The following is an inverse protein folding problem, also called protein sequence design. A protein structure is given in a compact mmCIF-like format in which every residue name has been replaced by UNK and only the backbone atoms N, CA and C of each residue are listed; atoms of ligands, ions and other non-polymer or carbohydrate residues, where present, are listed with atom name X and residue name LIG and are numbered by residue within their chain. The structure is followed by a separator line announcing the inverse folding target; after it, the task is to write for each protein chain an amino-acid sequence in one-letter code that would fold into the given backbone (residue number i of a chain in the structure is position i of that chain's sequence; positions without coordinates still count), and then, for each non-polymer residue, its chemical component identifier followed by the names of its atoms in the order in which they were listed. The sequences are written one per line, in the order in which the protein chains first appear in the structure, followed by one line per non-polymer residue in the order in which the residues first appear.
data_IF_669523064956
#
_entry.id   IF_669523064956
#
_cell.length_a   1.000
_cell.length_b   1.000
_cell.length_c   1.000
_cell.angle_alpha   90.00
_cell.angle_beta   90.00
_cell.angle_gamma   90.00
#
_symmetry.space_group_name_H-M   'P 1'
#
loop_
_entity.id
_entity.type
_entity.pdbx_description
1 polymer ?
#
# COMPACT_ATOMS: atom_id res chain seq x y z
N UNK A 1 20.17 -9.72 1.39
CA UNK A 1 19.80 -8.21 1.93
C UNK A 1 17.82 -7.89 2.07
N UNK A 2 17.49 -7.83 3.58
CA UNK A 2 16.22 -7.52 3.16
C UNK A 2 15.99 -6.29 2.58
N UNK A 3 14.49 -6.09 1.72
CA UNK A 3 14.72 -4.91 1.42
C UNK A 3 14.43 -3.60 1.97
N UNK A 4 15.51 -2.53 1.86
CA UNK A 4 15.30 -1.48 2.77
C UNK A 4 13.91 -0.66 2.87
N UNK A 5 13.19 -0.47 1.77
CA UNK A 5 12.06 0.07 1.64
C UNK A 5 11.06 -0.74 2.69
N UNK A 6 11.12 -2.14 2.09
CA UNK A 6 9.94 -2.69 2.73
C UNK A 6 10.06 -2.59 4.31
N UNK A 7 11.26 -3.17 4.78
CA UNK A 7 11.37 -3.11 6.10
C UNK A 7 11.26 -1.41 6.94
N UNK A 8 11.64 -0.71 6.02
CA UNK A 8 10.79 0.83 6.42
C UNK A 8 9.25 1.05 6.79
N UNK A 9 9.11 0.44 5.65
CA UNK A 9 7.57 0.32 5.96
C UNK A 9 6.62 -0.28 6.32
N UNK A 10 7.64 -1.41 6.73
CA UNK A 10 6.78 -2.96 8.25
C UNK A 10 7.05 -1.90 9.47
N UNK A 11 7.86 -0.76 9.98
CA UNK A 11 7.87 -0.12 10.49
C UNK A 11 6.81 0.67 11.08
N UNK A 12 6.49 1.08 9.60
CA UNK A 12 5.17 2.55 10.01
C UNK A 12 3.50 1.69 10.69
N UNK A 13 2.87 2.56 11.36
CA UNK A 13 1.92 1.96 11.48
C UNK A 13 0.93 1.45 10.11
N UNK A 14 0.39 0.37 10.21
CA UNK A 14 -0.79 -0.13 9.27
C UNK A 14 -2.00 0.33 9.43
N UNK A 15 -2.79 0.88 8.60
CA UNK A 15 -3.71 1.13 8.74
C UNK A 15 -5.03 0.44 8.52
N UNK A 16 -5.91 -0.48 8.85
CA UNK A 16 -6.72 -1.63 8.64
C UNK A 16 -7.90 -1.16 8.99
N UNK A 17 -9.30 -1.82 7.92
CA UNK A 17 -10.29 -1.66 8.18
C UNK A 17 -11.43 -3.41 8.48
N UNK A 18 -12.23 -3.23 9.17
CA UNK A 18 -12.81 -4.42 9.20
C UNK A 18 -13.82 -4.73 7.92
N UNK A 19 -14.16 -5.98 7.73
CA UNK A 19 -15.02 -6.44 6.67
C UNK A 19 -16.50 -6.04 6.87
N UNK A 20 -16.56 -5.69 7.85
CA UNK A 20 -18.40 -5.27 8.88
C UNK A 20 -18.11 -3.94 8.28
N UNK A 21 -17.31 -2.93 8.26
CA UNK A 21 -17.22 -1.39 8.25
C UNK A 21 -18.05 -1.15 7.02
N UNK A 22 -18.43 0.12 7.55
CA UNK A 22 -18.99 0.50 5.82
C UNK A 22 -18.49 1.52 5.43
N UNK A 23 -18.82 1.78 3.84
CA UNK A 23 -18.39 2.47 2.95
C UNK A 23 -18.01 3.92 3.26
N UNK A 24 -18.69 4.51 4.03
CA UNK A 24 -18.81 5.92 4.62
C UNK A 24 -17.72 5.40 5.55
N UNK A 25 -17.72 4.88 6.70
CA UNK A 25 -16.41 4.32 7.37
C UNK A 25 -14.97 4.21 6.66
N UNK A 26 -14.80 3.51 5.56
CA UNK A 26 -13.77 3.75 5.05
C UNK A 26 -13.41 5.01 3.88
N UNK A 27 -13.99 6.01 3.51
CA UNK A 27 -13.81 7.04 2.99
C UNK A 27 -13.20 8.01 3.97
N UNK A 28 -14.28 8.21 5.41
CA UNK A 28 -13.45 8.50 6.33
C UNK A 28 -12.05 8.20 6.53
N UNK A 29 -11.89 7.37 6.93
CA UNK A 29 -10.59 6.60 7.48
C UNK A 29 -9.46 6.74 6.47
N UNK A 30 -9.99 6.73 5.43
CA UNK A 30 -8.72 7.19 4.38
C UNK A 30 -8.01 8.46 4.08
N UNK A 31 -9.55 9.28 4.62
CA UNK A 31 -9.00 10.40 4.27
C UNK A 31 -8.54 11.22 5.39
N UNK A 32 -8.74 10.97 6.36
CA UNK A 32 -8.09 11.08 7.90
C UNK A 32 -6.37 10.20 8.03
N UNK A 33 -6.27 9.45 7.51
CA UNK A 33 -5.05 9.21 7.59
C UNK A 33 -4.45 8.84 6.54
N UNK A 34 -4.91 9.95 5.39
CA UNK A 34 -3.86 9.97 4.41
C UNK A 34 -3.36 8.76 3.37
N UNK A 35 -3.99 7.86 3.56
CA UNK A 35 -3.24 6.52 2.92
C UNK A 35 -5.01 6.32 1.38
N UNK A 36 -4.03 5.83 0.62
CA UNK A 36 -4.96 5.54 -0.23
C UNK A 36 -5.76 4.47 -0.55
N UNK A 37 -4.93 3.44 0.22
CA UNK A 37 -5.51 2.12 0.07
C UNK A 37 -5.29 1.76 1.81
N UNK A 38 -6.48 0.62 2.34
CA UNK A 38 -6.36 0.10 3.28
C UNK A 38 -6.69 -1.72 3.68
N UNK A 39 -5.84 -2.14 3.96
CA UNK A 39 -6.19 -3.87 4.09
C UNK A 39 -7.44 -4.33 4.91
N UNK A 40 -8.27 -5.18 4.08
CA UNK A 40 -9.63 -5.34 5.20
C UNK A 40 -9.16 -6.68 6.24
N UNK A 41 -9.33 -6.74 7.40
CA UNK A 41 -9.38 -8.06 7.99
C UNK A 41 -10.82 -8.80 8.04
N UNK A 42 -10.67 -9.65 8.79
CA UNK A 42 -11.93 -10.67 9.11
C UNK A 42 -11.88 -10.52 10.56
N UNK A 43 -12.71 -11.42 11.34
CA UNK A 43 -13.11 -10.93 12.77
C UNK A 43 -11.68 -12.26 13.76
N UNK A 44 -11.20 -13.38 12.57
CA UNK A 44 -9.52 -13.34 13.16
C UNK A 44 -8.52 -13.34 12.71
N UNK A 45 -8.55 -11.35 12.60
CA UNK A 45 -7.48 -10.58 11.65
C UNK A 45 -7.07 -11.07 10.83
N UNK A 46 -7.36 -12.32 9.86
CA UNK A 46 -6.84 -12.39 8.11
C UNK A 46 -7.25 -11.29 7.48
N UNK A 47 -6.51 -11.10 6.72
CA UNK A 47 -6.34 -9.96 5.25
C UNK A 47 -7.52 -11.13 4.47
N UNK A 48 -8.95 -10.14 4.31
CA UNK A 48 -9.53 -10.49 3.22
C UNK A 48 -9.94 -10.10 2.11
N UNK A 49 -9.25 -8.67 2.04
CA UNK A 49 -9.32 -8.10 1.11
C UNK A 49 -8.82 -6.56 1.26
N UNK A 50 -9.02 -5.98 0.22
CA UNK A 50 -8.44 -4.44 0.38
C UNK A 50 -9.17 -3.19 -0.72
N UNK A 51 -9.31 -2.29 0.17
CA UNK A 51 -10.10 -0.86 -0.90
C UNK A 51 -9.37 0.13 -0.36
N UNK A 52 -9.64 0.68 -1.90
CA UNK A 52 -8.94 1.79 -2.64
C UNK A 52 -9.23 2.94 -3.21
N UNK A 53 -9.42 3.96 -2.70
CA UNK A 53 -9.98 5.41 -2.92
C UNK A 53 -10.26 5.40 -4.56
N UNK A 54 -9.64 4.43 -5.84
CA UNK A 54 -10.50 3.98 -6.82
C UNK A 54 -11.50 3.14 -6.77
N UNK A 55 -11.36 2.16 -5.51
CA UNK A 55 -12.70 1.27 -5.33
C UNK A 55 -13.79 2.21 -4.98
N UNK A 56 -14.07 2.80 -4.25
CA UNK A 56 -14.86 4.54 -3.99
C UNK A 56 -15.28 5.15 -4.84
N UNK A 57 -14.22 5.06 -5.98
CA UNK A 57 -14.37 6.24 -6.92
C UNK A 57 -15.84 5.09 -7.92
N UNK A 58 -15.09 4.44 -8.08
CA UNK A 58 -15.50 3.31 -9.09
C UNK A 58 -17.40 3.31 -8.35
N UNK A 59 -17.36 2.75 -7.13
CA UNK A 59 -18.92 3.00 -6.57
C UNK A 59 -19.77 4.10 -6.93
N UNK A 60 -19.13 5.03 -6.74
CA UNK A 60 -19.55 6.37 -7.00
C UNK A 60 -20.49 6.36 -8.23
N UNK A 61 -19.67 5.63 -8.77
CA UNK A 61 -20.12 5.76 -10.44
C UNK A 61 -20.94 5.15 -10.95
N UNK A 62 -21.41 3.90 -10.16
CA UNK A 62 -22.18 3.04 -10.28
C UNK A 62 -23.64 3.30 -9.67
N UNK A 63 -24.81 2.41 -10.06
CA UNK A 63 -25.95 3.06 -9.96
C UNK A 63 -25.79 2.16 -8.44
N UNK A 64 -24.72 1.57 -7.95
CA UNK A 64 -25.22 0.40 -6.34
C UNK A 64 -24.66 1.48 -5.18
N UNK A 65 -24.05 2.88 -5.60
CA UNK A 65 -24.19 3.59 -4.48
C UNK A 65 -24.76 4.04 -3.32
N UNK A 66 -24.11 3.33 -2.19
CA UNK A 66 -24.93 3.45 -1.02
C UNK A 66 -23.91 3.29 0.32
N UNK A 67 -24.09 4.49 1.48
CA UNK A 67 -22.96 4.96 2.21
C UNK A 67 -22.85 3.84 3.15
N UNK A 68 -24.06 3.18 3.76
CA UNK A 68 -24.33 2.29 4.27
C UNK A 68 -23.74 0.78 4.26
N UNK A 69 -23.41 0.41 2.51
CA UNK A 69 -23.35 -0.76 2.04
C UNK A 69 -21.86 -0.80 2.89
N UNK A 70 -21.96 -2.45 3.25
CA UNK A 70 -20.44 -2.67 4.36
C UNK A 70 -19.39 -2.98 3.22
N UNK A 71 -18.16 -2.69 3.23
CA UNK A 71 -17.24 -2.45 2.71
C UNK A 71 -16.79 -4.09 1.92
N UNK A 72 -16.57 -5.43 2.55
CA UNK A 72 -16.93 -6.66 1.62
C UNK A 72 -17.32 -6.92 0.67
N UNK A 73 -18.25 -6.19 0.35
CA UNK A 73 -18.85 -6.37 -0.86
C UNK A 73 -18.37 -6.03 -2.91
N UNK A 74 -17.56 -4.68 -1.73
CA UNK A 74 -16.84 -3.95 -2.92
C UNK A 74 -15.33 -4.00 -2.66
N UNK A 75 -14.75 -4.71 -1.64
CA UNK A 75 -13.13 -4.86 -1.55
C UNK A 75 -12.75 -5.76 -2.62
N UNK A 76 -11.43 -5.04 -3.52
CA UNK A 76 -10.67 -6.29 -4.15
C UNK A 76 -10.33 -7.54 -3.43
N UNK A 77 -10.48 -8.33 -3.30
CA UNK A 77 -10.03 -10.38 -2.94
C UNK A 77 -8.71 -10.54 -3.38
N UNK A 78 -8.52 -10.01 -4.98
CA UNK A 78 -7.03 -10.54 -5.32
C UNK A 78 -6.00 -9.46 -4.90
N UNK A 79 -5.49 -9.56 -3.58
CA UNK A 79 -4.54 -10.14 -2.90
C UNK A 79 -2.92 -9.88 -3.50
N UNK A 80 -2.30 -9.01 -3.66
CA UNK A 80 -0.74 -9.16 -4.31
C UNK A 80 0.26 -8.79 -3.23
N UNK A 81 0.74 -9.97 -2.63
CA UNK A 81 1.93 -9.79 -1.41
C UNK A 81 3.28 -10.00 -1.47
N UNK A 82 4.01 -9.46 -0.75
CA UNK A 82 5.64 -9.73 -0.91
C UNK A 82 5.92 -9.97 0.80
N UNK A 83 7.30 -10.22 0.52
CA UNK A 83 7.61 -10.49 2.16
C UNK A 83 8.87 -9.33 2.70
N UNK A 84 9.34 -9.49 3.79
CA UNK A 84 10.15 -8.36 4.12
C UNK A 84 11.62 -8.30 3.10
N UNK A 85 12.04 -9.84 2.28
CA UNK A 85 13.42 -9.94 1.66
C UNK A 85 12.69 -9.03 0.54
N UNK A 86 11.40 -8.57 -0.07
CA UNK A 86 11.52 -8.35 -1.72
C UNK A 86 12.08 -6.83 -1.97
N UNK A 87 12.80 -6.99 -2.70
CA UNK A 87 13.74 -5.96 -3.18
C UNK A 87 12.50 -4.65 -4.20
N UNK A 88 13.11 -3.44 -4.25
CA UNK A 88 12.47 -2.26 -5.04
C UNK A 88 12.73 -2.93 -6.04
N UNK A 89 13.62 -3.43 -6.71
CA UNK A 89 13.73 -3.85 -8.20
C UNK A 89 12.24 -4.74 -8.82
N UNK A 90 12.36 -5.84 -7.40
CA UNK A 90 10.88 -7.22 -7.33
C UNK A 90 9.78 -6.32 -7.46
N UNK A 91 9.20 -5.38 -6.52
CA UNK A 91 8.26 -4.61 -6.48
C UNK A 91 7.55 -3.81 -7.46
N UNK A 92 8.81 -2.91 -8.25
CA UNK A 92 8.90 -2.25 -9.45
C UNK A 92 8.23 -3.37 -10.73
N UNK A 93 8.91 -4.53 -10.87
CA UNK A 93 8.73 -5.63 -12.03
C UNK A 93 7.09 -5.76 -11.75
N UNK A 94 6.63 -6.16 -10.25
CA UNK A 94 5.34 -6.53 -10.14
C UNK A 94 4.24 -5.36 -10.08
N UNK A 95 4.43 -3.87 -10.12
CA UNK A 95 3.75 -3.11 -10.55
C UNK A 95 3.83 -2.29 -11.74
N UNK A 96 4.77 -2.81 -12.54
CA UNK A 96 4.84 -2.68 -13.97
C UNK A 96 3.95 -3.85 -14.56
N UNK A 97 4.12 -5.09 -14.18
CA UNK A 97 3.92 -6.35 -15.20
C UNK A 97 2.56 -6.31 -15.10
N UNK A 98 1.53 -6.11 -14.06
CA UNK A 98 0.42 -6.57 -13.30
C UNK A 98 -0.46 -5.05 -13.17
N UNK A 99 0.25 -3.60 -13.44
CA UNK A 99 -0.31 -2.32 -13.08
C UNK A 99 -0.82 -2.70 -11.78
N UNK A 100 -0.42 -3.08 -10.75
CA UNK A 100 -0.34 -3.14 -9.27
C UNK A 100 -0.34 -1.57 -8.80
N UNK A 101 -1.10 -0.62 -7.88
CA UNK A 101 -0.40 0.17 -7.28
C UNK A 101 -0.09 -0.26 -5.61
N UNK A 102 -0.69 -0.74 -5.10
CA UNK A 102 -0.50 -1.84 -3.72
C UNK A 102 -0.54 -2.95 -3.79
N UNK A 103 0.99 -3.22 -2.79
CA UNK A 103 0.97 -4.55 -2.73
C UNK A 103 1.21 -4.85 -1.09
N UNK A 104 1.01 -5.81 -0.68
CA UNK A 104 0.79 -6.13 0.90
C UNK A 104 2.21 -7.02 0.90
N UNK A 105 2.67 -6.39 2.57
CA UNK A 105 3.80 -6.91 3.36
C UNK A 105 3.03 -7.86 3.97
N UNK A 106 3.48 -9.18 4.16
CA UNK A 106 3.34 -10.37 4.62
C UNK A 106 4.66 -10.92 5.11
N UNK A 107 4.41 -11.65 6.18
CA UNK A 107 5.03 -12.39 6.93
C UNK A 107 4.27 -13.29 8.08
N UNK A 108 5.00 -14.73 8.18
CA UNK A 108 4.44 -15.71 8.65
C UNK A 108 2.52 -15.27 8.63
N UNK A 109 2.06 -15.22 7.81
CA UNK A 109 0.91 -15.01 7.52
C UNK A 109 0.56 -13.74 8.21
N UNK A 110 1.05 -12.88 8.93
CA UNK A 110 0.46 -11.45 9.56
C UNK A 110 1.18 -10.52 8.41
N UNK A 111 0.14 -9.58 8.61
CA UNK A 111 0.08 -8.54 8.21
C UNK A 111 1.41 -7.70 8.23
N UNK A 112 2.20 -6.51 7.88
CA UNK A 112 3.16 -5.63 8.33
C UNK A 112 3.23 -4.37 7.55
N UNK A 113 2.78 -4.13 6.83
CA UNK A 113 2.32 -2.81 5.65
C UNK A 113 1.51 -3.40 4.10
N UNK A 114 1.36 -1.71 4.10
CA UNK A 114 1.25 -1.79 2.34
C UNK A 114 2.52 -1.12 1.67
N UNK A 115 2.85 -1.74 0.69
CA UNK A 115 3.63 -0.79 0.35
C UNK A 115 2.97 -0.60 -1.57
N UNK A 116 2.77 0.86 -1.85
CA UNK A 116 2.22 1.87 -2.62
C UNK A 116 2.89 2.00 -3.54
N UNK A 117 2.51 2.63 -4.77
CA UNK A 117 3.83 3.25 -5.95
C UNK A 117 4.05 4.65 -5.80
N UNK A 118 3.51 5.48 -4.52
CA UNK A 118 4.36 6.54 -4.04
C UNK A 118 5.53 5.90 -2.88
N UNK A 119 5.43 5.23 -2.34
CA UNK A 119 6.53 4.61 -1.61
C UNK A 119 7.74 4.15 -2.77
N UNK A 120 7.55 3.39 -3.35
CA UNK A 120 8.78 2.91 -4.50
C UNK A 120 9.02 4.67 -5.26
N UNK A 121 8.42 5.52 -5.58
CA UNK A 121 8.76 6.70 -6.14
C UNK A 121 9.49 7.44 -5.09
N UNK A 122 9.37 7.19 -4.16
CA UNK A 122 9.89 8.67 -3.09
C UNK A 122 10.90 7.70 -2.63
N UNK A 123 11.08 6.52 -2.87
CA UNK A 123 12.32 5.83 -2.05
C UNK A 123 13.90 6.07 -3.49
N UNK A 124 12.72 5.94 -4.91
CA UNK A 124 14.24 5.77 -5.83
C UNK A 124 14.60 7.25 -5.75
N UNK A 125 13.57 8.35 -5.89
CA UNK A 125 13.81 9.90 -5.54
C UNK A 125 15.01 10.23 -4.69
N UNK A 126 14.78 9.69 -3.49
CA UNK A 126 15.57 9.69 -2.29
C UNK A 126 17.31 9.38 -2.69
N UNK A 127 16.89 8.03 -2.86
CA UNK A 127 18.24 7.30 -3.43
C UNK A 127 18.78 8.44 -4.29
N UNK A 128 18.35 8.51 -5.48
CA UNK A 128 19.03 9.06 -6.90
C UNK A 128 19.24 10.77 -6.36
N UNK A 129 19.18 11.13 -5.01
CA UNK A 129 19.10 12.44 -4.22
C UNK A 129 20.46 12.30 -3.67
N UNK A 130 20.85 11.47 -3.18
CA UNK A 130 21.78 11.02 -2.17
C UNK A 130 23.02 10.42 -3.17
N UNK A 131 23.31 10.31 -4.10
CA UNK A 131 23.80 9.13 -4.60
C UNK A 131 24.81 10.83 -5.76
N UNK A 132 23.42 11.21 -6.02
CA UNK A 132 23.94 12.98 -6.80
C UNK A 132 24.67 13.66 -5.41
N UNK A 133 24.13 13.77 -4.71
CA UNK A 133 25.12 14.54 -2.98
C UNK A 133 26.16 13.92 -3.30
N UNK A 134 26.78 13.03 -3.25
CA UNK A 134 28.00 12.23 -2.95
C UNK A 134 28.45 12.41 -3.75
N UNK A 135 28.31 11.92 -5.40
CA UNK A 135 29.21 12.59 -6.27
C UNK A 135 29.24 14.09 -6.65
N UNK A 136 29.08 15.02 -6.09
CA UNK A 136 28.84 16.65 -6.21
C UNK A 136 29.80 16.43 -4.87
N UNK A 137 29.75 16.20 -4.18
CA UNK A 137 30.55 16.42 -2.86
C UNK A 137 31.82 15.54 -3.09
N UNK A 138 32.47 14.60 -3.51
CA UNK A 138 33.17 13.88 -4.40
C UNK A 138 34.00 15.44 -5.33
N UNK A 139 33.56 15.75 -6.07
CA UNK A 139 33.53 16.20 -7.41
C UNK A 139 34.59 17.84 -6.81
N UNK A 140 33.77 18.68 -5.72
CA UNK A 140 34.18 19.27 -4.88
C UNK A 140 35.06 19.16 -4.26
N UNK A 141 35.98 18.06 -3.45
CA UNK A 141 37.01 17.95 -2.38
C UNK A 141 37.65 18.17 -3.20
N UNK A 142 37.79 17.95 -4.54
CA UNK A 142 39.27 18.28 -5.71
C UNK A 142 38.99 19.42 -6.16
#
# INVERSE_FOLDING_TARGET
MPGKLVSKISNRKCFTLKAIDTVKTASSRLHENHVGCMPILDEHQKVVGIISERDLSQLIHSERFNTNLTIDKIMSKNLITCDLNTSVTELMELKTDKKIRHVLIMEENKLKGVVSIGDVVNHLINKYKEENKSLRDYINSY
#
